data_IF_193941567988
#
_entry.id   IF_193941567988
#
_cell.length_a   1.000
_cell.length_b   1.000
_cell.length_c   1.000
_cell.angle_alpha   90.00
_cell.angle_beta   90.00
_cell.angle_gamma   90.00
#
_symmetry.space_group_name_H-M   'P 1'
#
loop_
_entity.id
_entity.type
_entity.pdbx_description
1 polymer ?
#
# COMPACT_ATOMS: atom_id res chain seq x y z
N UNK A 1 7.36 9.01 1.15
CA UNK A 1 9.02 8.87 0.95
C UNK A 1 9.84 9.29 1.82
N UNK A 2 11.02 8.88 1.92
CA UNK A 2 12.21 8.96 3.14
C UNK A 2 12.06 10.25 3.50
N UNK A 3 12.65 10.83 4.78
CA UNK A 3 12.44 12.11 4.99
C UNK A 3 14.13 12.28 4.76
N UNK A 4 14.16 13.70 3.94
CA UNK A 4 15.48 14.38 3.68
C UNK A 4 16.44 14.32 4.50
N UNK A 5 15.91 14.92 5.92
CA UNK A 5 16.67 15.05 6.95
C UNK A 5 17.60 14.18 7.50
N UNK A 6 16.77 12.63 7.10
CA UNK A 6 17.35 11.40 7.75
C UNK A 6 18.81 11.01 6.82
N UNK A 7 18.54 11.18 5.41
CA UNK A 7 19.18 10.87 4.26
C UNK A 7 20.76 11.81 4.35
N UNK A 8 20.79 12.85 5.03
CA UNK A 8 21.77 14.09 5.20
C UNK A 8 22.42 13.61 6.90
N UNK A 9 21.82 13.13 7.67
CA UNK A 9 22.22 12.90 8.83
C UNK A 9 23.61 11.59 8.76
N UNK A 10 22.81 10.73 7.77
CA UNK A 10 23.54 9.17 7.72
C UNK A 10 23.17 8.73 6.41
N UNK A 11 23.79 9.59 5.04
CA UNK A 11 23.36 8.44 4.28
C UNK A 11 23.74 6.96 3.58
N UNK A 12 25.05 6.58 4.27
CA UNK A 12 26.01 5.42 4.52
C UNK A 12 24.71 4.05 4.94
N UNK A 13 24.42 4.89 6.47
CA UNK A 13 23.30 3.99 7.04
C UNK A 13 21.98 3.55 5.96
N UNK A 14 21.73 5.13 5.61
CA UNK A 14 20.44 4.86 4.30
C UNK A 14 20.74 3.91 2.91
N UNK A 15 21.94 4.10 2.85
CA UNK A 15 22.33 3.39 1.45
C UNK A 15 22.88 1.93 1.77
N UNK A 16 22.82 1.39 2.88
CA UNK A 16 22.78 0.37 3.35
C UNK A 16 21.65 -0.66 3.78
N UNK A 17 20.56 0.31 4.54
CA UNK A 17 19.11 -0.16 4.64
C UNK A 17 18.50 -0.37 3.06
N UNK A 18 18.77 0.36 2.05
CA UNK A 18 17.78 0.16 0.90
C UNK A 18 18.78 -0.94 0.01
N UNK A 19 20.26 -1.17 0.84
CA UNK A 19 20.59 -2.49 0.05
C UNK A 19 20.19 -3.60 0.57
N UNK A 20 20.05 -3.48 2.05
CA UNK A 20 18.93 -4.83 2.57
C UNK A 20 17.70 -5.07 1.89
N UNK A 21 17.21 -4.31 1.69
CA UNK A 21 16.01 -4.68 0.44
C UNK A 21 16.50 -4.98 -0.46
N UNK A 22 17.41 -5.64 -1.05
CA UNK A 22 18.31 -5.59 -2.69
C UNK A 22 17.97 -4.64 -3.48
N UNK A 23 17.94 -3.30 -3.10
CA UNK A 23 18.23 -2.33 -3.92
C UNK A 23 19.45 -1.50 -3.74
N UNK A 24 19.78 -1.17 -5.13
CA UNK A 24 21.10 -0.36 -4.75
C UNK A 24 20.37 0.67 -5.63
N UNK A 25 20.53 2.00 -4.41
CA UNK A 25 20.27 3.19 -4.82
C UNK A 25 21.13 3.75 -4.45
N UNK A 26 22.46 4.09 -4.16
CA UNK A 26 23.29 4.41 -3.83
C UNK A 26 23.30 5.77 -4.45
N UNK A 27 23.58 5.72 -5.84
CA UNK A 27 23.88 6.80 -6.67
C UNK A 27 22.57 7.61 -6.93
N UNK A 28 21.22 7.56 -6.41
CA UNK A 28 20.20 8.11 -6.51
C UNK A 28 20.16 8.88 -5.06
N UNK A 29 20.69 8.18 -3.87
CA UNK A 29 20.97 8.78 -2.94
C UNK A 29 22.05 9.94 -2.56
N UNK A 30 23.23 9.90 -3.22
CA UNK A 30 24.03 11.16 -3.58
C UNK A 30 23.62 12.31 -4.94
N UNK A 31 22.93 11.94 -5.64
CA UNK A 31 21.71 13.05 -6.94
C UNK A 31 21.52 13.66 -5.85
N UNK A 32 20.27 13.00 -5.28
CA UNK A 32 19.06 13.60 -4.26
C UNK A 32 19.89 14.47 -3.53
N UNK A 33 21.07 14.22 -2.59
CA UNK A 33 21.94 15.28 -1.63
C UNK A 33 22.69 16.54 -2.83
N UNK A 34 22.90 16.32 -3.45
CA UNK A 34 23.26 16.98 -4.47
C UNK A 34 22.38 18.26 -4.86
N UNK A 35 21.28 17.88 -5.33
CA UNK A 35 20.05 18.68 -5.48
C UNK A 35 19.59 19.01 -4.72
N UNK A 36 19.44 18.13 -3.42
CA UNK A 36 18.96 18.93 -2.16
C UNK A 36 19.73 20.61 -2.01
N UNK A 37 21.31 20.49 -2.20
CA UNK A 37 22.31 21.60 -2.05
C UNK A 37 22.16 22.27 -2.72
N UNK A 38 21.84 22.30 -4.09
CA UNK A 38 21.94 22.68 -5.37
C UNK A 38 20.52 24.13 -5.25
N UNK A 39 19.09 23.06 -4.95
CA UNK A 39 17.99 23.72 -4.91
C UNK A 39 18.09 24.79 -3.68
N UNK A 40 18.91 24.62 -2.43
CA UNK A 40 18.67 25.47 -1.35
C UNK A 40 19.81 26.48 -1.87
N UNK A 41 20.51 26.71 -2.25
CA UNK A 41 21.49 27.57 -3.47
C UNK A 41 20.76 28.63 -3.90
N UNK A 42 19.90 28.04 -4.92
CA UNK A 42 19.39 28.68 -5.53
C UNK A 42 18.30 29.49 -5.33
N UNK A 43 17.67 28.99 -4.22
CA UNK A 43 16.52 29.36 -3.44
C UNK A 43 16.99 30.80 -2.49
N UNK A 44 18.29 30.55 -2.12
CA UNK A 44 19.22 31.47 -1.13
C UNK A 44 19.01 32.83 -2.24
N UNK A 45 20.27 32.54 -3.02
CA UNK A 45 20.23 33.48 -4.36
C UNK A 45 19.41 34.10 -4.61
N UNK A 46 18.45 33.40 -4.83
CA UNK A 46 16.79 34.52 -5.27
C UNK A 46 16.43 35.08 -4.55
N UNK A 47 16.30 34.81 -3.34
CA UNK A 47 16.07 35.24 -2.22
C UNK A 47 16.61 36.58 -2.12
N UNK A 48 17.71 36.78 -1.66
CA UNK A 48 18.89 37.92 -1.89
C UNK A 48 18.31 38.76 -2.80
N UNK A 49 18.37 38.42 -4.33
CA UNK A 49 18.02 39.18 -5.22
C UNK A 49 16.94 39.60 -5.30
N UNK A 50 15.78 39.33 -4.56
CA UNK A 50 14.17 39.54 -4.39
C UNK A 50 14.36 40.54 -3.26
N UNK A 51 14.93 40.68 -2.41
CA UNK A 51 15.42 41.79 -1.56
C UNK A 51 16.34 42.85 -1.92
N UNK A 52 17.42 42.89 -2.60
CA UNK A 52 17.88 43.44 -3.61
C UNK A 52 16.54 44.20 -4.42
N UNK A 53 16.05 43.49 -5.21
CA UNK A 53 15.19 44.38 -6.28
C UNK A 53 13.80 45.16 -5.40
N UNK A 54 13.51 44.43 -3.99
CA UNK A 54 12.55 45.57 -2.89
C UNK A 54 13.26 46.86 -2.43
N UNK A 55 14.24 47.00 -2.10
CA UNK A 55 15.28 47.76 -1.34
C UNK A 55 15.48 49.00 -2.58
N UNK A 56 15.94 48.60 -3.61
CA UNK A 56 16.47 49.30 -5.27
C UNK A 56 14.61 49.97 -5.53
N UNK A 57 13.84 49.18 -5.88
CA UNK A 57 12.66 49.63 -5.74
C UNK A 57 11.92 51.26 -4.85
N UNK A 58 12.20 50.68 -3.62
CA UNK A 58 11.31 51.47 -2.42
C UNK A 58 12.51 52.76 -2.61
N UNK A 59 14.25 52.80 -3.37
CA UNK A 59 14.90 54.03 -2.94
C UNK A 59 14.63 54.99 -4.39
N UNK A 60 13.60 54.70 -5.70
CA UNK A 60 13.82 55.16 -6.74
C UNK A 60 12.33 56.51 -6.86
N UNK A 61 11.18 56.66 -5.53
CA UNK A 61 10.82 58.14 -5.65
C UNK A 61 11.56 58.97 -4.69
N UNK A 62 12.59 58.73 -4.15
CA UNK A 62 13.52 59.41 -3.69
C UNK A 62 14.24 59.73 -4.26
N UNK A 63 15.27 58.80 -4.92
CA UNK A 63 16.28 59.62 -6.44
C UNK A 63 15.31 60.75 -7.24
N UNK A 64 13.90 60.23 -7.30
CA UNK A 64 13.64 61.56 -8.60
C UNK A 64 12.92 62.46 -7.87
N UNK A 65 13.10 62.36 -6.50
CA UNK A 65 12.96 63.65 -5.97
C UNK A 65 13.94 64.39 -5.73
N UNK A 66 14.82 63.96 -5.38
CA UNK A 66 16.42 64.14 -5.17
C UNK A 66 16.87 64.95 -7.09
N UNK A 67 16.28 64.59 -8.14
CA UNK A 67 16.70 64.83 -9.53
C UNK A 67 17.89 64.50 -10.37
N UNK A 68 17.78 63.02 -9.32
CA UNK A 68 19.01 62.22 -9.71
C UNK A 68 18.62 61.15 -11.08
N UNK A 69 19.67 60.89 -11.51
CA UNK A 69 19.58 60.09 -12.66
C UNK A 69 18.90 58.62 -12.45
N UNK A 70 17.59 58.23 -12.72
CA UNK A 70 16.84 56.70 -12.38
C UNK A 70 17.21 55.70 -13.53
N UNK A 71 18.06 55.90 -14.16
CA UNK A 71 18.36 54.97 -15.70
C UNK A 71 19.41 53.50 -15.35
N UNK A 72 20.25 53.63 -14.60
CA UNK A 72 21.42 52.98 -13.85
C UNK A 72 20.44 51.67 -13.01
N UNK A 73 19.52 52.60 -11.98
CA UNK A 73 18.63 51.79 -10.94
C UNK A 73 17.49 50.84 -12.05
N UNK A 74 16.61 51.28 -13.13
CA UNK A 74 16.08 50.49 -13.94
C UNK A 74 16.52 49.62 -15.06
N UNK A 75 18.27 49.98 -15.31
CA UNK A 75 18.97 48.90 -15.66
C UNK A 75 18.99 47.92 -15.04
N UNK A 76 19.45 48.01 -13.50
CA UNK A 76 19.49 47.10 -12.48
C UNK A 76 18.85 46.47 -12.14
N UNK A 77 17.47 46.72 -12.12
CA UNK A 77 16.06 46.10 -11.65
C UNK A 77 15.64 44.97 -13.06
N UNK A 78 15.92 45.91 -14.10
CA UNK A 78 15.60 44.50 -14.97
C UNK A 78 16.65 43.11 -15.56
N UNK A 79 17.65 43.55 -14.80
CA UNK A 79 19.13 42.44 -14.83
C UNK A 79 18.50 42.27 -13.92
N UNK A 80 17.88 42.29 -12.07
CA UNK A 80 17.69 41.36 -11.25
C UNK A 80 16.29 40.87 -11.72
N UNK A 81 15.40 41.27 -12.35
CA UNK A 81 14.35 40.18 -12.59
C UNK A 81 14.54 39.29 -13.47
N UNK A 82 15.71 39.80 -15.12
CA UNK A 82 16.17 38.59 -15.64
C UNK A 82 16.57 37.38 -15.10
N UNK A 83 17.52 37.63 -13.72
CA UNK A 83 18.24 36.69 -13.32
C UNK A 83 17.27 35.88 -12.13
N UNK A 84 16.37 36.54 -11.55
CA UNK A 84 15.40 36.07 -10.59
C UNK A 84 14.33 34.67 -11.47
N UNK A 85 14.13 35.50 -12.83
CA UNK A 85 13.35 35.02 -13.91
C UNK A 85 14.27 33.31 -14.19
N UNK A 86 15.54 33.38 -14.23
CA UNK A 86 16.15 32.17 -14.81
C UNK A 86 16.51 31.16 -13.70
N UNK A 87 16.83 31.75 -12.30
CA UNK A 87 16.69 30.70 -11.48
C UNK A 87 15.54 30.47 -10.84
N UNK A 88 14.14 31.18 -10.83
CA UNK A 88 13.23 30.19 -11.17
C UNK A 88 12.94 28.62 -11.80
N UNK A 89 13.25 29.33 -13.43
CA UNK A 89 13.06 27.95 -14.16
C UNK A 89 14.13 26.83 -13.54
N UNK A 90 14.88 27.40 -13.81
CA UNK A 90 16.56 25.76 -13.22
C UNK A 90 15.70 25.48 -12.07
N UNK A 91 15.43 26.34 -10.70
CA UNK A 91 14.66 25.71 -9.77
C UNK A 91 13.68 24.53 -10.02
N UNK A 92 12.74 25.03 -11.02
CA UNK A 92 11.66 23.86 -11.45
C UNK A 92 11.98 22.50 -11.99
N UNK A 93 13.50 22.67 -12.98
CA UNK A 93 13.83 21.33 -12.98
C UNK A 93 14.42 20.78 -12.33
N UNK A 94 15.41 21.80 -11.15
CA UNK A 94 15.98 21.04 -9.95
C UNK A 94 14.93 19.65 -9.17
N UNK A 95 13.75 20.57 -8.83
CA UNK A 95 12.94 20.35 -8.35
C UNK A 95 11.92 18.89 -8.98
N UNK A 96 11.55 19.25 -9.75
CA UNK A 96 11.18 18.01 -10.57
C UNK A 96 12.36 16.73 -10.74
N UNK A 97 13.93 16.81 -11.31
CA UNK A 97 14.52 15.80 -10.78
C UNK A 97 14.41 15.58 -9.45
N UNK A 98 14.54 16.05 -8.15
CA UNK A 98 14.88 15.94 -6.94
C UNK A 98 13.44 14.92 -6.56
N UNK A 99 12.18 15.80 -6.54
CA UNK A 99 10.99 14.70 -6.68
C UNK A 99 10.96 13.31 -7.46
N UNK A 100 11.32 13.12 -8.80
CA UNK A 100 11.62 12.12 -8.95
C UNK A 100 12.11 10.67 -8.27
N UNK A 101 13.43 11.76 -8.16
CA UNK A 101 14.18 10.54 -7.09
C UNK A 101 13.75 10.35 -5.90
N UNK A 102 13.09 11.13 -5.18
CA UNK A 102 12.48 10.95 -3.99
C UNK A 102 11.36 9.89 -3.76
N UNK A 103 10.41 9.92 -5.18
CA UNK A 103 9.19 9.16 -5.14
C UNK A 103 9.84 7.60 -5.39
N UNK A 104 11.27 7.88 -6.18
CA UNK A 104 11.90 6.24 -6.47
C UNK A 104 12.77 5.23 -5.21
N UNK A 105 13.14 6.27 -4.63
CA UNK A 105 13.34 5.35 -3.22
C UNK A 105 12.41 4.80 -2.49
N UNK A 106 12.45 3.34 -2.21
CA UNK A 106 11.63 2.50 -1.26
C UNK A 106 11.59 2.88 0.09
N UNK A 107 11.16 2.68 0.51
CA UNK A 107 10.86 2.70 2.47
C UNK A 107 12.38 1.92 2.89
N UNK A 108 12.96 2.52 4.17
CA UNK A 108 14.02 2.22 4.71
C UNK A 108 13.35 0.75 5.60
N UNK A 109 13.87 -0.24 5.75
CA UNK A 109 13.85 -2.16 6.86
C UNK A 109 13.94 -1.34 8.25
N UNK A 110 13.23 -1.61 9.34
CA UNK A 110 13.49 -1.86 10.50
C UNK A 110 14.44 -2.39 10.93
N UNK A 111 15.25 -1.78 11.84
CA UNK A 111 17.23 -2.61 12.00
C UNK A 111 16.49 -4.07 12.69
N UNK A 112 15.57 -4.63 12.80
CA UNK A 112 15.52 -6.14 13.58
C UNK A 112 15.58 -7.24 12.24
N UNK A 113 14.94 -6.40 11.13
CA UNK A 113 14.87 -7.28 9.95
C UNK A 113 16.15 -7.72 9.09
N UNK A 114 16.02 -9.04 9.00
CA UNK A 114 17.25 -9.71 7.93
C UNK A 114 17.24 -8.93 7.10
N UNK A 115 18.03 -9.11 6.57
CA UNK A 115 18.63 -8.22 5.06
C UNK A 115 18.70 -9.43 4.09
N UNK A 116 17.85 -9.60 2.37
CA UNK A 116 18.26 -10.20 1.88
C UNK A 116 16.39 -10.60 1.70
N UNK A 117 16.15 -11.39 0.65
CA UNK A 117 14.46 -11.98 0.23
C UNK A 117 14.45 -13.04 0.95
N UNK A 118 13.30 -13.85 0.12
CA UNK A 118 12.38 -14.54 0.96
C UNK A 118 13.13 -16.11 1.51
N UNK A 119 14.34 -16.30 1.23
CA UNK A 119 14.69 -17.25 1.87
C UNK A 119 15.31 -16.77 3.49
N UNK A 120 14.80 -15.51 4.01
CA UNK A 120 15.81 -15.31 4.98
C UNK A 120 14.65 -14.67 5.81
N UNK A 121 13.36 -15.15 5.49
CA UNK A 121 11.77 -15.03 6.50
C UNK A 121 12.09 -16.04 7.48
N UNK A 122 11.66 -15.55 8.55
CA UNK A 122 11.30 -15.86 10.20
C UNK A 122 9.88 -16.69 10.40
N UNK A 123 9.58 -18.14 10.15
CA UNK A 123 8.82 -18.16 11.15
C UNK A 123 8.38 -18.22 12.91
N UNK A 124 7.39 -17.39 12.68
CA UNK A 124 7.37 -16.84 14.45
C UNK A 124 6.55 -17.72 15.41
N UNK A 125 5.89 -17.93 14.90
CA UNK A 125 4.50 -18.63 15.67
C UNK A 125 3.52 -19.55 14.38
N UNK A 126 3.06 -20.68 15.21
CA UNK A 126 2.24 -21.75 14.56
C UNK A 126 0.90 -21.50 15.26
N UNK A 127 -0.23 -21.97 14.31
CA UNK A 127 -1.58 -22.26 15.29
C UNK A 127 -2.32 -23.53 14.44
N UNK A 128 -2.83 -23.83 15.45
CA UNK A 128 -3.64 -25.53 14.94
C UNK A 128 -2.23 -26.65 14.41
N UNK A 129 -3.20 -27.81 13.86
CA UNK A 129 -2.20 -29.03 13.30
C UNK A 129 -2.42 -28.70 11.86
N UNK A 130 -1.63 -29.13 11.16
CA UNK A 130 -2.24 -29.65 9.27
C UNK A 130 -3.41 -30.25 9.51
N UNK A 131 -3.97 -30.39 8.53
CA UNK A 131 -5.18 -31.02 7.90
C UNK A 131 -4.54 -32.27 7.52
N UNK A 132 -5.10 -33.32 8.08
CA UNK A 132 -4.54 -34.80 7.25
C UNK A 132 -6.06 -35.36 6.68
N UNK A 133 -5.57 -35.78 5.98
CA UNK A 133 -7.03 -36.72 5.29
C UNK A 133 -6.87 -38.36 5.06
N UNK A 134 -7.98 -39.12 5.73
CA UNK A 134 -7.54 -40.40 5.19
C UNK A 134 -7.64 -41.00 3.56
N UNK A 135 -7.96 -40.28 2.65
CA UNK A 135 -8.32 -40.18 1.56
C UNK A 135 -7.87 -38.89 0.97
N UNK A 136 -7.28 -39.46 -0.93
CA UNK A 136 -6.90 -38.77 -2.13
C UNK A 136 -7.98 -37.12 -1.38
N UNK A 137 -7.09 -36.09 -1.46
CA UNK A 137 -8.13 -35.15 -1.59
C UNK A 137 -8.32 -34.14 -2.88
N UNK A 138 -9.03 -33.55 -3.34
CA UNK A 138 -9.57 -33.24 -4.88
C UNK A 138 -8.98 -32.01 -4.76
N UNK A 139 -8.32 -31.17 -5.65
CA UNK A 139 -8.22 -29.87 -6.36
C UNK A 139 -9.25 -28.97 -5.81
N UNK A 140 -9.37 -27.69 -5.55
CA UNK A 140 -10.43 -26.86 -5.71
C UNK A 140 -10.97 -26.67 -6.61
N UNK A 141 -10.33 -26.52 -7.96
CA UNK A 141 -11.09 -26.50 -9.39
C UNK A 141 -12.01 -27.52 -9.76
N UNK A 142 -11.28 -28.79 -9.34
CA UNK A 142 -12.64 -30.07 -9.50
C UNK A 142 -13.86 -30.08 -8.81
N UNK A 143 -13.47 -29.58 -7.03
CA UNK A 143 -14.81 -29.54 -6.28
C UNK A 143 -15.34 -28.30 -6.68
N UNK A 144 -14.93 -27.16 -6.96
CA UNK A 144 -15.97 -26.16 -6.88
C UNK A 144 -17.21 -25.94 -8.38
N UNK A 145 -16.17 -27.02 -9.52
CA UNK A 145 -16.93 -26.89 -10.75
C UNK A 145 -17.98 -28.21 -9.79
N UNK A 146 -17.55 -29.64 -9.92
CA UNK A 146 -18.42 -30.68 -9.45
C UNK A 146 -19.85 -30.28 -8.35
N UNK A 147 -19.51 -29.21 -7.58
CA UNK A 147 -20.28 -28.52 -6.60
C UNK A 147 -20.95 -27.14 -7.38
N UNK A 148 -20.89 -26.58 -8.47
CA UNK A 148 -21.42 -25.83 -9.27
C UNK A 148 -21.09 -24.33 -8.56
N UNK A 149 -20.25 -24.31 -7.91
CA UNK A 149 -19.58 -23.10 -7.04
C UNK A 149 -19.03 -22.34 -8.08
N UNK A 150 -18.14 -22.28 -9.01
CA UNK A 150 -17.12 -21.80 -9.69
C UNK A 150 -17.75 -22.16 -11.40
N UNK A 151 -18.12 -21.14 -12.18
CA UNK A 151 -17.99 -21.10 -13.77
C UNK A 151 -16.92 -20.75 -14.06
N UNK A 152 -16.03 -21.50 -14.36
CA UNK A 152 -14.38 -21.15 -15.07
C UNK A 152 -14.59 -20.97 -16.56
N UNK A 153 -15.35 -21.46 -17.39
CA UNK A 153 -15.48 -21.12 -18.86
C UNK A 153 -16.09 -20.25 -18.94
N UNK A 154 -16.97 -19.78 -18.65
CA UNK A 154 -17.70 -18.37 -18.65
C UNK A 154 -17.17 -17.32 -17.98
N UNK A 155 -16.64 -17.31 -17.34
CA UNK A 155 -15.59 -15.76 -16.46
C UNK A 155 -14.72 -16.06 -17.55
N UNK A 156 -14.00 -16.75 -18.38
CA UNK A 156 -12.89 -16.81 -19.16
C UNK A 156 -13.69 -15.89 -20.08
N UNK A 157 -15.23 -16.28 -20.38
CA UNK A 157 -15.75 -15.82 -22.10
C UNK A 157 -15.85 -14.56 -21.66
N UNK A 158 -16.47 -14.04 -20.44
CA UNK A 158 -16.36 -12.75 -19.57
C UNK A 158 -15.07 -11.55 -20.30
N UNK A 159 -14.51 -12.11 -19.67
CA UNK A 159 -13.43 -11.38 -19.48
C UNK A 159 -11.48 -12.08 -19.53
N UNK A 160 -11.85 -12.98 -19.98
CA UNK A 160 -10.03 -13.34 -20.38
C UNK A 160 -9.56 -14.35 -19.35
N UNK A 161 -8.64 -15.31 -19.45
CA UNK A 161 -7.89 -15.60 -18.86
C UNK A 161 -7.56 -15.22 -17.69
N UNK A 162 -7.35 -15.68 -16.46
CA UNK A 162 -7.61 -15.36 -14.94
C UNK A 162 -9.14 -14.93 -14.54
N UNK A 163 -9.89 -15.12 -15.04
CA UNK A 163 -10.87 -14.74 -14.61
C UNK A 163 -11.81 -15.77 -14.38
N UNK A 164 -12.49 -15.64 -13.14
CA UNK A 164 -13.55 -16.89 -13.24
C UNK A 164 -14.71 -16.03 -12.36
N UNK A 165 -16.18 -16.62 -12.65
CA UNK A 165 -17.22 -16.29 -11.95
C UNK A 165 -18.28 -17.41 -10.94
N UNK A 166 -18.03 -16.75 -9.48
CA UNK A 166 -19.11 -17.29 -9.01
C UNK A 166 -20.82 -17.76 -8.98
N UNK A 167 -21.03 -18.53 -8.96
CA UNK A 167 -22.69 -19.45 -9.07
C UNK A 167 -23.18 -19.88 -8.06
N UNK A 168 -24.20 -19.34 -8.00
CA UNK A 168 -25.55 -20.48 -6.81
C UNK A 168 -24.34 -20.34 -5.56
N UNK A 169 -24.87 -21.46 -4.83
CA UNK A 169 -23.90 -21.36 -3.18
C UNK A 169 -22.31 -20.87 -3.19
N UNK A 170 -21.49 -21.30 -4.18
CA UNK A 170 -20.23 -20.53 -4.50
C UNK A 170 -20.51 -19.11 -4.21
N UNK A 171 -21.33 -18.05 -5.09
CA UNK A 171 -21.59 -17.00 -5.12
C UNK A 171 -21.76 -16.59 -3.04
N UNK A 172 -22.81 -17.12 -2.75
CA UNK A 172 -23.08 -17.15 -1.24
C UNK A 172 -22.11 -17.74 -0.40
N UNK A 173 -21.34 -17.94 -0.72
CA UNK A 173 -20.22 -18.35 0.70
C UNK A 173 -18.84 -17.78 0.19
N UNK A 174 -18.78 -16.71 -0.93
CA UNK A 174 -18.20 -15.64 -1.22
C UNK A 174 -18.79 -14.38 -0.36
N UNK A 175 -19.69 -14.44 -0.10
CA UNK A 175 -20.23 -13.71 0.54
C UNK A 175 -20.27 -13.72 2.08
N UNK A 176 -20.51 -15.09 2.06
CA UNK A 176 -20.51 -15.29 4.10
C UNK A 176 -19.03 -15.20 4.59
N UNK A 177 -17.85 -15.57 3.75
CA UNK A 177 -16.75 -14.79 3.79
C UNK A 177 -16.67 -13.56 4.10
N UNK A 178 -16.98 -12.76 3.25
CA UNK A 178 -17.01 -11.16 3.20
C UNK A 178 -17.86 -10.73 4.57
N UNK A 179 -18.66 -11.19 4.99
CA UNK A 179 -19.58 -10.85 5.79
C UNK A 179 -18.79 -11.29 6.78
N UNK A 180 -18.34 -12.60 7.06
CA UNK A 180 -17.60 -12.82 8.39
C UNK A 180 -16.82 -11.74 8.64
N UNK A 181 -15.67 -11.47 7.73
CA UNK A 181 -14.75 -10.71 8.04
C UNK A 181 -15.34 -9.53 8.04
N UNK A 182 -16.22 -8.50 7.80
CA UNK A 182 -16.93 -7.09 7.79
C UNK A 182 -17.08 -7.36 9.20
N UNK A 183 -18.12 -8.11 9.56
CA UNK A 183 -18.73 -8.05 10.88
C UNK A 183 -17.74 -8.09 12.67
N UNK A 184 -16.55 -9.11 11.76
CA UNK A 184 -15.29 -8.97 12.92
C UNK A 184 -14.60 -7.79 12.93
N UNK A 185 -14.25 -7.15 12.02
CA UNK A 185 -13.72 -6.18 11.76
C UNK A 185 -14.90 -4.55 12.85
N UNK A 186 -15.75 -4.95 11.96
CA UNK A 186 -16.75 -3.60 12.81
C UNK A 186 -17.38 -4.30 14.46
N UNK A 187 -16.75 -5.36 14.88
CA UNK A 187 -17.03 -5.54 16.03
C UNK A 187 -15.34 -5.24 16.69
N UNK A 188 -14.56 -5.30 16.05
CA UNK A 188 -13.26 -4.70 16.37
C UNK A 188 -13.33 -2.74 16.44
N UNK A 189 -14.34 -2.64 16.51
CA UNK A 189 -14.32 -1.22 16.42
C UNK A 189 -13.93 -0.33 15.34
N UNK A 190 -13.49 -1.12 13.84
CA UNK A 190 -13.10 -0.22 13.21
C UNK A 190 -14.55 0.48 12.17
N UNK A 191 -13.92 1.41 11.66
CA UNK A 191 -15.19 2.11 10.74
C UNK A 191 -14.60 1.73 9.31
N UNK A 192 -16.03 1.46 9.03
CA UNK A 192 -16.56 0.29 7.57
C UNK A 192 -16.05 1.60 6.41
N UNK A 193 -15.66 1.79 5.29
CA UNK A 193 -15.14 2.49 4.66
C UNK A 193 -15.66 1.97 3.30
N UNK A 194 -16.15 2.64 2.25
CA UNK A 194 -16.86 2.05 0.60
C UNK A 194 -16.28 3.13 -0.33
N UNK A 195 -14.82 2.55 -0.16
CA UNK A 195 -14.10 3.83 -1.34
C UNK A 195 -14.82 3.68 -2.62
N UNK A 196 -14.08 4.63 -3.97
CA UNK A 196 -13.93 4.24 -5.30
C UNK A 196 -13.06 3.41 -5.43
N UNK A 197 -13.43 2.39 -6.43
CA UNK A 197 -12.95 1.58 -6.95
C UNK A 197 -11.87 2.12 -8.16
N UNK A 198 -12.09 3.14 -8.51
CA UNK A 198 -11.14 3.82 -9.67
C UNK A 198 -10.60 5.03 -9.14
N UNK A 199 -9.50 4.93 -8.91
CA UNK A 199 -8.49 5.94 -8.58
C UNK A 199 -7.86 6.51 -9.28
N UNK A 200 -7.11 8.05 -8.81
CA UNK A 200 -6.17 9.12 -9.67
C UNK A 200 -5.27 8.24 -9.41
N UNK A 201 -4.03 8.57 -10.31
CA UNK A 201 -2.95 8.08 -10.15
C UNK A 201 -2.13 8.54 -8.79
N UNK A 202 -2.41 9.75 -8.26
CA UNK A 202 -2.25 10.27 -6.77
C UNK A 202 -2.00 9.35 -6.08
N UNK A 203 -3.09 8.74 -5.45
CA UNK A 203 -3.69 7.75 -4.93
C UNK A 203 -2.62 6.28 -4.77
N UNK A 204 -1.99 6.12 -5.99
CA UNK A 204 -1.04 5.39 -5.98
C UNK A 204 0.55 5.50 -5.33
N UNK A 205 0.77 7.23 -5.85
CA UNK A 205 2.05 7.76 -5.30
C UNK A 205 2.25 7.77 -3.83
N UNK A 206 0.46 7.94 -2.88
CA UNK A 206 0.52 8.31 -1.20
C UNK A 206 0.54 7.03 -0.74
N UNK A 207 -0.04 5.41 -1.49
CA UNK A 207 0.70 4.92 -0.99
C UNK A 207 1.99 4.12 -1.03
N UNK A 208 2.54 4.65 -1.91
CA UNK A 208 3.98 4.27 -2.29
C UNK A 208 3.97 3.03 -3.22
N UNK A 209 3.03 2.82 -3.72
CA UNK A 209 3.22 1.84 -4.79
C UNK A 209 3.31 2.73 -6.32
N UNK A 210 3.13 3.40 -6.67
CA UNK A 210 3.62 4.30 -7.85
C UNK A 210 4.91 5.27 -7.52
N UNK A 211 6.12 5.15 -8.14
CA UNK A 211 6.25 4.77 -9.89
C UNK A 211 6.14 3.33 -9.94
N UNK A 212 6.85 2.66 -9.17
CA UNK A 212 7.39 1.31 -9.27
C UNK A 212 6.44 0.32 -9.81
N UNK A 213 5.51 -0.07 -9.54
CA UNK A 213 4.48 -0.77 -9.80
C UNK A 213 3.14 -0.48 -10.50
N UNK A 214 3.36 0.95 -11.43
CA UNK A 214 2.44 1.74 -12.29
C UNK A 214 1.59 0.95 -13.25
N UNK A 215 2.70 -0.15 -14.11
CA UNK A 215 2.64 -1.17 -14.71
C UNK A 215 1.99 -2.18 -14.56
N UNK A 216 1.77 -3.02 -13.16
CA UNK A 216 0.67 -3.28 -12.53
C UNK A 216 -0.94 -3.19 -12.56
N UNK A 217 -1.57 -2.32 -12.84
CA UNK A 217 -2.80 -1.75 -12.40
C UNK A 217 -3.19 -1.43 -14.22
N UNK A 218 -4.71 -2.17 -13.96
CA UNK A 218 -5.56 -1.56 -15.53
C UNK A 218 -5.52 -0.32 -15.21
N UNK A 219 -5.16 1.01 -16.05
CA UNK A 219 -4.76 1.89 -16.22
C UNK A 219 -6.45 2.18 -17.33
N UNK A 220 -7.13 3.12 -16.69
CA UNK A 220 -8.30 3.63 -17.53
C UNK A 220 -8.40 5.32 -18.36
N UNK A 221 -8.23 4.64 -19.48
CA UNK A 221 -8.00 5.96 -20.38
C UNK A 221 -9.94 6.83 -20.78
N UNK A 222 -9.79 8.21 -20.33
CA UNK A 222 -10.14 8.71 -20.15
C UNK A 222 -10.23 9.93 -21.20
N UNK A 223 -10.84 9.64 -22.59
CA UNK A 223 -11.07 10.64 -24.04
C UNK A 223 -11.20 12.53 -23.67
N UNK A 224 -11.60 12.47 -22.53
CA UNK A 224 -12.15 13.99 -21.88
C UNK A 224 -11.06 15.10 -20.77
N UNK A 225 -10.62 13.76 -20.21
CA UNK A 225 -9.71 14.36 -18.92
C UNK A 225 -8.26 13.86 -19.55
N UNK A 226 -7.31 14.66 -18.73
CA UNK A 226 -5.94 14.26 -18.91
C UNK A 226 -5.60 13.84 -17.55
N UNK A 227 -6.47 13.45 -16.79
CA UNK A 227 -5.83 12.95 -15.70
C UNK A 227 -6.21 11.42 -15.44
N UNK A 228 -5.05 10.69 -15.19
CA UNK A 228 -4.64 9.13 -15.26
C UNK A 228 -5.47 8.53 -14.43
N UNK A 229 -6.44 7.64 -14.32
CA UNK A 229 -7.03 7.08 -13.32
C UNK A 229 -6.56 5.50 -13.71
N UNK A 230 -7.44 4.70 -12.56
CA UNK A 230 -6.45 3.02 -12.58
C UNK A 230 -7.80 2.55 -11.73
N UNK A 231 -8.22 1.33 -11.69
CA UNK A 231 -8.46 0.63 -11.40
C UNK A 231 -7.59 -0.49 -9.93
N UNK A 232 -8.25 -0.25 -8.32
CA UNK A 232 -7.76 -0.01 -7.43
C UNK A 232 -7.17 -1.81 -7.09
N UNK A 233 -5.60 -2.26 -6.97
CA UNK A 233 -5.16 -3.44 -6.83
C UNK A 233 -4.97 -3.70 -5.43
N UNK A 234 -5.85 -2.93 -4.24
CA UNK A 234 -5.87 -3.20 -3.13
C UNK A 234 -6.53 -1.51 -2.57
N UNK A 235 -7.60 -1.95 -1.68
CA UNK A 235 -8.09 -0.55 -1.28
C UNK A 235 -6.90 0.08 -0.28
N UNK A 236 -5.77 -0.01 0.26
CA UNK A 236 -4.60 0.35 0.49
C UNK A 236 -4.40 1.67 0.17
N UNK A 237 -4.48 1.45 -1.54
CA UNK A 237 -4.52 3.04 -2.51
C UNK A 237 -5.79 4.41 -1.65
N UNK A 238 -6.42 3.62 -1.88
CA UNK A 238 -8.03 4.37 -1.57
C UNK A 238 -7.54 4.83 -0.11
N UNK A 239 -7.36 3.94 0.89
CA UNK A 239 -7.34 4.06 2.40
C UNK A 239 -6.36 5.31 2.76
N UNK A 240 -5.05 5.12 2.59
CA UNK A 240 -3.79 5.81 2.54
C UNK A 240 -3.74 7.31 2.36
N UNK A 241 -5.15 7.18 1.23
CA UNK A 241 -4.93 8.83 0.57
C UNK A 241 -6.10 9.71 1.39
N UNK A 242 -6.93 8.97 2.01
CA UNK A 242 -8.15 9.74 2.48
C UNK A 242 -7.88 11.01 3.26
N UNK A 243 -6.89 11.49 4.02
CA UNK A 243 -6.28 12.42 4.92
C UNK A 243 -4.69 13.51 3.51
N UNK A 244 -5.07 12.77 2.34
CA UNK A 244 -3.97 13.91 1.73
C UNK A 244 -3.85 15.10 1.94
N UNK A 245 -2.85 16.02 1.95
CA UNK A 245 -2.74 17.14 2.56
C UNK A 245 -3.70 17.37 3.17
N UNK A 246 -3.99 16.66 4.67
CA UNK A 246 -4.38 17.63 5.26
C UNK A 246 -3.82 17.19 6.71
N UNK A 247 -3.89 18.22 8.04
CA UNK A 247 -3.48 18.45 9.30
C UNK A 247 -4.97 17.98 10.43
N UNK A 248 -4.50 16.53 10.84
CA UNK A 248 -5.37 16.10 11.75
C UNK A 248 -5.02 16.68 13.59
N UNK A 249 -5.88 16.73 14.23
CA UNK A 249 -6.39 16.73 15.34
C UNK A 249 -5.03 15.67 15.98
N UNK A 250 -4.56 15.66 17.24
CA UNK A 250 -3.75 14.87 18.11
C UNK A 250 -5.02 13.59 18.75
N UNK A 251 -6.00 14.32 18.80
CA UNK A 251 -6.95 14.16 19.78
C UNK A 251 -7.85 12.73 18.98
N UNK A 252 -7.88 13.16 17.59
CA UNK A 252 -8.44 12.13 16.24
C UNK A 252 -7.57 11.07 16.41
N UNK A 253 -6.46 10.81 16.79
CA UNK A 253 -5.56 9.62 16.37
C UNK A 253 -5.88 8.26 18.23
N UNK A 254 -5.78 7.44 17.51
CA UNK A 254 -5.81 6.27 16.36
C UNK A 254 -7.09 6.24 15.45
N UNK A 255 -6.39 6.78 13.99
CA UNK A 255 -7.99 6.19 12.93
C UNK A 255 -7.76 4.93 12.44
N UNK A 256 -8.54 4.16 12.25
CA UNK A 256 -8.89 2.70 12.46
C UNK A 256 -10.04 2.42 11.45
N UNK A 257 -9.70 2.09 10.16
CA UNK A 257 -10.78 1.80 8.77
C UNK A 257 -10.63 0.80 8.23
N UNK A 258 -11.66 -0.07 7.69
CA UNK A 258 -11.22 -1.11 7.23
C UNK A 258 -12.33 -1.22 5.89
N UNK A 259 -12.00 -1.72 4.55
CA UNK A 259 -12.69 -1.31 3.45
C UNK A 259 -12.66 -2.82 2.78
N UNK A 260 -13.81 -3.14 2.21
CA UNK A 260 -13.97 -4.18 1.76
C UNK A 260 -14.40 -3.61 -0.17
N UNK A 261 -13.39 -4.33 -1.31
CA UNK A 261 -13.01 -3.96 -2.30
C UNK A 261 -13.19 -5.11 -3.51
N UNK A 262 -13.39 -5.47 -4.53
CA UNK A 262 -12.88 -6.00 -5.39
C UNK A 262 -11.62 -5.58 -5.94
N UNK A 263 -10.22 -6.18 -6.24
CA UNK A 263 -9.28 -6.07 -6.40
C UNK A 263 -8.96 -6.53 -7.86
N UNK A 264 -8.21 -5.66 -8.61
CA UNK A 264 -7.66 -5.67 -9.86
C UNK A 264 -6.13 -5.25 -9.97
N UNK A 265 -5.65 -6.71 -10.36
CA UNK A 265 -3.92 -6.52 -10.88
C UNK A 265 -3.92 -7.58 -12.41
N UNK A 266 -2.74 -6.80 -12.67
CA UNK A 266 -2.54 -7.67 -14.06
C UNK A 266 -1.36 -8.64 -14.05
N UNK A 267 -0.61 -8.92 -13.17
CA UNK A 267 -0.11 -10.39 -12.63
C UNK A 267 0.81 -10.27 -13.97
N UNK A 268 1.51 -8.83 -14.23
CA UNK A 268 2.27 -8.46 -15.45
C UNK A 268 3.52 -9.61 -14.74
N UNK A 269 4.23 -10.66 -15.33
CA UNK A 269 5.31 -11.03 -15.17
C UNK A 269 5.42 -12.15 -14.09
N UNK A 270 4.20 -12.29 -13.61
CA UNK A 270 4.02 -14.07 -12.81
C UNK A 270 3.92 -15.04 -13.62
N UNK A 271 4.83 -15.84 -13.95
CA UNK A 271 4.63 -17.51 -14.10
C UNK A 271 3.58 -18.35 -13.78
N UNK A 272 2.53 -17.71 -14.46
CA UNK A 272 1.29 -18.73 -13.84
C UNK A 272 1.30 -20.11 -13.94
N UNK A 273 1.94 -20.91 -14.41
CA UNK A 273 2.10 -22.21 -15.25
C UNK A 273 1.55 -23.45 -14.12
N UNK A 274 2.32 -23.08 -13.06
CA UNK A 274 1.55 -23.71 -11.53
C UNK A 274 0.74 -23.49 -10.54
N UNK A 275 -0.18 -22.11 -10.90
CA UNK A 275 -1.31 -22.12 -9.78
C UNK A 275 -2.50 -22.02 -10.90
N UNK A 276 -3.17 -22.94 -10.69
CA UNK A 276 -4.32 -23.43 -11.54
C UNK A 276 -5.61 -22.68 -10.49
N UNK A 277 -6.38 -22.12 -11.21
CA UNK A 277 -7.48 -21.98 -10.24
C UNK A 277 -7.52 -20.42 -9.69
N UNK A 278 -7.97 -20.36 -8.79
CA UNK A 278 -8.65 -19.17 -8.07
C UNK A 278 -7.22 -18.32 -7.39
N UNK A 279 -6.07 -19.24 -6.94
CA UNK A 279 -5.11 -18.93 -5.74
C UNK A 279 -4.84 -17.23 -6.44
N UNK A 280 -4.63 -17.33 -7.90
CA UNK A 280 -3.87 -15.94 -8.33
C UNK A 280 -4.99 -15.75 -9.71
N UNK A 281 -5.67 -14.70 -9.61
CA UNK A 281 -6.32 -14.03 -10.59
C UNK A 281 -6.30 -12.27 -10.88
N UNK A 282 -7.04 -11.91 -11.54
CA UNK A 282 -6.96 -10.56 -12.12
C UNK A 282 -7.62 -9.64 -10.80
N UNK A 283 -8.86 -10.33 -10.65
CA UNK A 283 -9.93 -9.32 -9.81
C UNK A 283 -10.12 -10.83 -8.74
N UNK A 284 -10.13 -9.94 -7.77
CA UNK A 284 -10.96 -10.96 -6.52
C UNK A 284 -10.80 -9.87 -5.37
N UNK A 285 -11.71 -10.43 -4.43
CA UNK A 285 -12.39 -9.75 -3.11
C UNK A 285 -11.58 -9.97 -2.06
N UNK A 286 -11.36 -8.64 -1.35
CA UNK A 286 -10.40 -8.36 -0.11
C UNK A 286 -11.11 -7.58 1.11
N UNK A 287 -11.03 -7.50 2.02
CA UNK A 287 -11.28 -6.09 3.26
C UNK A 287 -9.68 -6.28 3.50
N UNK A 288 -9.38 -4.56 3.68
CA UNK A 288 -8.53 -4.38 4.37
C UNK A 288 -8.59 -3.49 5.40
N UNK A 289 -7.90 -3.59 6.31
CA UNK A 289 -7.83 -3.02 7.61
C UNK A 289 -6.75 -1.51 7.39
N UNK A 290 -7.02 -0.66 7.92
CA UNK A 290 -6.08 1.07 7.81
C UNK A 290 -5.93 1.24 8.84
N UNK A 291 -4.28 1.89 9.29
CA UNK A 291 -4.47 2.68 10.65
C UNK A 291 -3.46 3.93 10.63
N UNK A 292 -4.37 4.80 10.89
CA UNK A 292 -3.39 6.36 11.01
C UNK A 292 -2.85 6.45 12.58
N UNK A 293 -1.80 6.63 12.52
CA UNK A 293 -1.23 6.50 14.52
C UNK A 293 -0.36 7.42 14.49
N UNK A 294 -0.19 7.49 16.05
CA UNK A 294 0.92 8.59 16.11
C UNK A 294 2.42 7.95 15.90
N UNK A 295 3.73 8.48 15.94
CA UNK A 295 4.75 7.92 15.43
C UNK A 295 5.44 6.77 16.56
N UNK A 296 4.83 7.10 17.75
CA UNK A 296 5.16 6.08 19.02
C UNK A 296 4.29 4.97 19.69
N UNK A 297 2.46 5.09 18.96
CA UNK A 297 1.73 4.14 19.17
C UNK A 297 1.72 3.45 17.96
N UNK A 298 2.72 3.54 17.15
CA UNK A 298 2.80 2.60 16.02
C UNK A 298 3.33 0.81 15.80
N UNK A 299 3.82 0.80 16.58
CA UNK A 299 4.74 -1.08 16.91
C UNK A 299 3.29 -1.58 17.59
N UNK A 300 2.60 -1.24 18.97
CA UNK A 300 1.51 -1.70 19.23
C UNK A 300 -0.07 -1.87 18.42
N UNK A 301 -0.08 -1.16 17.10
CA UNK A 301 -0.92 -0.83 16.46
C UNK A 301 -0.87 -2.26 15.43
N UNK A 302 0.93 -2.23 15.03
CA UNK A 302 1.35 -3.35 14.26
C UNK A 302 0.69 -4.80 15.09
N UNK A 303 0.98 -4.36 16.48
CA UNK A 303 0.96 -6.00 17.12
C UNK A 303 -1.05 -6.22 17.23
N UNK A 304 -1.17 -5.27 17.24
CA UNK A 304 -3.14 -5.49 16.86
C UNK A 304 -3.26 -5.71 15.63
N UNK A 305 -2.91 -5.17 14.50
CA UNK A 305 -3.45 -5.71 13.02
C UNK A 305 -3.35 -7.48 12.58
N UNK A 306 -1.53 -7.55 13.12
CA UNK A 306 -1.50 -8.98 12.91
C UNK A 306 -2.19 -9.29 13.91
N UNK A 307 -2.83 -9.57 15.07
CA UNK A 307 -3.13 -9.90 15.72
C UNK A 307 -5.14 -10.16 15.34
N UNK A 308 -5.99 -9.46 14.59
CA UNK A 308 -6.76 -9.12 14.08
C UNK A 308 -6.66 -10.23 12.65
N UNK A 309 -6.02 -10.13 12.40
CA UNK A 309 -5.90 -11.24 11.24
C UNK A 309 -5.67 -12.20 11.17
N UNK A 310 -5.07 -12.71 12.51
CA UNK A 310 -4.79 -14.03 13.16
C UNK A 310 -6.10 -14.51 13.37
N UNK A 311 -6.64 -14.24 13.72
CA UNK A 311 -7.81 -14.28 14.53
C UNK A 311 -8.97 -14.60 13.74
N UNK A 312 -9.04 -13.99 12.52
CA UNK A 312 -9.92 -14.18 11.18
C UNK A 312 -9.93 -15.95 10.73
N UNK A 313 -8.31 -15.94 10.48
CA UNK A 313 -7.93 -17.03 10.13
C UNK A 313 -8.20 -18.47 11.69
N UNK A 314 -8.00 -18.12 12.85
CA UNK A 314 -8.27 -18.99 13.64
C UNK A 314 -9.48 -19.19 13.89
N UNK A 315 -10.43 -18.38 13.65
CA UNK A 315 -12.21 -18.62 13.22
C UNK A 315 -12.77 -19.44 11.63
N UNK A 316 -12.18 -19.46 11.12
CA UNK A 316 -11.97 -20.55 10.45
C UNK A 316 -11.56 -21.57 10.40
N UNK A 317 -10.56 -21.97 11.33
CA UNK A 317 -10.27 -23.05 11.76
C UNK A 317 -9.58 -23.87 11.11
N UNK A 318 -8.70 -23.01 10.65
CA UNK A 318 -6.99 -23.32 9.80
C UNK A 318 -6.10 -23.40 10.90
N UNK A 319 -5.24 -24.48 10.25
CA UNK A 319 -3.85 -24.28 10.89
C UNK A 319 -2.90 -23.17 9.77
N UNK A 320 -2.43 -22.40 10.76
CA UNK A 320 -1.26 -21.53 9.87
C UNK A 320 -0.23 -21.10 11.06
N UNK A 321 0.88 -20.62 10.01
CA UNK A 321 2.52 -19.66 10.78
C UNK A 321 2.07 -18.29 9.96
N UNK A 322 2.73 -17.49 11.24
CA UNK A 322 2.89 -16.34 11.04
C UNK A 322 4.62 -15.92 10.73
N UNK A 323 4.61 -15.20 9.87
CA UNK A 323 5.67 -15.34 9.50
C UNK A 323 6.72 -13.57 9.07
N UNK A 324 7.59 -13.53 9.84
CA UNK A 324 8.71 -12.31 9.33
C UNK A 324 9.35 -12.08 8.31
N UNK A 325 8.71 -11.04 7.74
CA UNK A 325 9.60 -11.31 6.23
C UNK A 325 10.86 -10.17 6.33
N UNK A 326 11.70 -11.04 5.68
CA UNK A 326 13.20 -10.25 5.46
C UNK A 326 12.87 -8.51 5.05
N UNK A 327 13.95 -8.51 4.67
CA UNK A 327 14.01 -6.64 4.45
C UNK A 327 13.58 -6.56 3.15
N UNK A 328 14.11 -7.58 2.44
CA UNK A 328 14.09 -7.88 0.65
C UNK A 328 12.83 -8.31 0.15
N UNK A 329 12.06 -9.26 0.96
CA UNK A 329 10.52 -9.40 0.76
C UNK A 329 9.49 -8.25 1.35
N UNK A 330 9.84 -7.49 1.89
CA UNK A 330 9.17 -6.38 2.29
C UNK A 330 8.65 -5.86 0.91
N UNK A 331 7.47 -5.01 0.93
CA UNK A 331 7.25 -4.49 -0.12
C UNK A 331 7.84 -3.06 0.00
N UNK A 332 8.28 -2.29 -1.43
CA UNK A 332 8.80 -1.08 -1.40
C UNK A 332 8.31 -0.31 -0.30
N UNK A 333 7.26 -0.22 -0.04
CA UNK A 333 6.80 0.97 0.82
C UNK A 333 6.52 1.07 2.32
N UNK A 334 7.34 -0.42 2.68
CA UNK A 334 7.06 -0.90 3.69
C UNK A 334 8.21 -0.96 4.44
N UNK A 335 8.33 -0.59 5.99
CA UNK A 335 9.51 -0.54 6.88
C UNK A 335 9.53 -2.42 7.41
N UNK A 336 8.50 -2.80 7.52
CA UNK A 336 8.36 -4.05 8.40
C UNK A 336 6.94 -4.58 7.86
N UNK A 337 6.76 -5.92 7.81
CA UNK A 337 5.63 -6.86 6.97
C UNK A 337 6.10 -7.87 7.76
N UNK A 338 4.33 -8.71 8.61
CA UNK A 338 4.42 -10.15 9.21
C UNK A 338 3.39 -10.79 7.75
N UNK A 339 3.26 -11.86 7.74
CA UNK A 339 2.34 -12.54 6.39
C UNK A 339 1.46 -13.51 7.47
N UNK A 340 0.54 -13.93 7.27
CA UNK A 340 0.12 -14.89 7.85
C UNK A 340 -0.35 -15.93 6.59
N UNK A 341 0.55 -17.27 6.68
CA UNK A 341 -0.16 -18.30 6.00
C UNK A 341 -0.18 -19.58 6.04
N UNK A 342 -1.18 -20.43 4.83
CA UNK A 342 -1.89 -21.20 5.46
C UNK A 342 -1.50 -22.23 4.23
N UNK A 343 -1.92 -23.69 4.89
CA UNK A 343 -1.62 -24.84 4.30
C UNK A 343 -3.09 -24.29 2.90
N UNK A 344 -2.72 -24.68 1.64
CA UNK A 344 -3.85 -25.57 0.77
C UNK A 344 -3.24 -27.00 -0.12
N UNK A 345 -4.53 -27.43 0.36
CA UNK A 345 -3.75 -29.20 1.11
C UNK A 345 -3.24 -29.22 -0.88
N UNK A 346 -4.01 -28.84 -2.08
CA UNK A 346 -3.44 -29.73 -3.34
C UNK A 346 -2.48 -28.41 -3.67
N UNK A 347 -1.51 -27.58 -2.99
CA UNK A 347 -0.26 -26.82 -3.33
C UNK A 347 0.54 -27.43 -2.30
N UNK A 348 2.30 -27.43 -2.93
CA UNK A 348 3.10 -27.36 -1.70
C UNK A 348 3.37 -26.22 -0.98
N UNK A 349 3.91 -26.74 0.37
CA UNK A 349 4.39 -25.31 1.39
C UNK A 349 2.75 -24.87 1.68
N UNK A 350 3.19 -23.32 2.36
CA UNK A 350 2.15 -22.23 2.95
C UNK A 350 1.95 -21.31 1.78
N UNK A 351 1.01 -20.54 1.93
CA UNK A 351 0.63 -20.07 1.40
C UNK A 351 0.27 -18.56 1.62
N UNK A 352 0.54 -17.11 1.72
CA UNK A 352 0.32 -16.10 2.46
C UNK A 352 -1.04 -15.86 1.65
N UNK A 353 -2.28 -15.36 3.09
CA UNK A 353 -3.30 -15.06 3.14
C UNK A 353 -4.00 -14.17 3.48
N UNK A 354 -2.37 -13.35 3.97
CA UNK A 354 -2.68 -11.79 5.20
C UNK A 354 -1.25 -11.38 4.92
N UNK A 355 -0.84 -10.19 4.42
CA UNK A 355 0.31 -9.69 5.01
C UNK A 355 -0.14 -8.38 5.73
N UNK A 356 0.60 -8.17 6.81
CA UNK A 356 0.59 -6.90 7.54
C UNK A 356 1.49 -5.81 8.07
N UNK A 357 1.51 -4.45 7.46
CA UNK A 357 2.65 -4.04 7.08
C UNK A 357 2.69 -2.61 8.16
N UNK A 358 3.99 -2.04 8.56
CA UNK A 358 4.05 -0.84 9.13
C UNK A 358 4.92 0.19 7.74
N UNK A 359 4.47 0.89 7.17
CA UNK A 359 4.87 1.84 6.51
C UNK A 359 5.61 3.14 7.27
N UNK A 360 5.54 3.14 8.81
CA UNK A 360 6.35 4.35 9.04
C UNK A 360 5.28 5.71 8.99
N UNK A 361 6.53 6.60 8.54
CA UNK A 361 6.08 8.13 8.40
C UNK A 361 6.04 8.01 6.51
N UNK A 362 6.50 7.16 5.88
CA UNK A 362 6.52 6.95 4.27
C UNK A 362 5.48 7.35 3.73
N UNK A 363 4.52 6.93 3.54
CA UNK A 363 3.12 7.11 2.98
C UNK A 363 2.39 8.81 3.62
N UNK A 364 2.21 8.52 4.50
CA UNK A 364 2.40 9.95 5.40
C UNK A 364 3.32 11.21 4.46
N UNK A 365 4.36 11.09 4.60
CA UNK A 365 5.00 11.97 3.50
C UNK A 365 4.61 11.99 2.27
N UNK A 366 4.40 11.04 1.55
CA UNK A 366 4.40 11.32 0.01
C UNK A 366 2.70 11.93 0.10
N UNK A 367 1.38 11.47 0.70
CA UNK A 367 0.81 12.01 1.10
C UNK A 367 0.59 13.25 1.61
N UNK A 368 1.35 13.73 2.27
CA UNK A 368 1.45 15.56 3.18
C UNK A 368 0.65 15.52 3.96
N UNK A 369 0.65 13.58 5.13
CA UNK A 369 -0.56 13.72 6.06
C UNK A 369 0.19 14.28 7.07
N UNK A 370 -0.09 15.11 7.71
CA UNK A 370 0.29 15.58 9.19
C UNK A 370 -0.82 15.37 10.79
N UNK A 371 -0.56 15.35 11.82
CA UNK A 371 -1.02 15.92 12.73
C UNK A 371 -0.49 16.84 13.60
N UNK A 372 -1.39 17.69 14.31
CA UNK A 372 -1.01 18.90 15.15
C UNK A 372 -0.38 18.02 16.33
N UNK A 373 1.10 18.16 17.08
CA UNK A 373 1.15 17.90 18.12
C UNK A 373 0.30 18.53 19.45
N UNK A 374 -0.07 18.64 20.53
CA UNK A 374 -0.75 19.16 21.37
C UNK A 374 0.26 19.56 22.10
N UNK A 375 1.38 18.91 22.50
CA UNK A 375 2.21 19.63 23.54
C UNK A 375 3.35 20.56 22.46
N UNK A 376 3.01 20.64 21.72
CA UNK A 376 4.00 21.53 21.08
C UNK A 376 3.65 22.60 19.83
N UNK A 377 2.29 22.15 19.44
CA UNK A 377 1.60 22.55 18.37
C UNK A 377 2.07 22.80 17.10
N UNK A 378 3.29 21.89 16.99
CA UNK A 378 3.94 21.66 16.28
C UNK A 378 3.34 20.57 14.71
N UNK A 379 3.14 20.77 13.11
CA UNK A 379 3.37 19.62 12.95
C UNK A 379 3.80 18.46 12.75
N UNK A 380 3.34 17.17 12.78
CA UNK A 380 4.27 16.04 12.56
C UNK A 380 3.77 15.21 11.85
N UNK A 381 4.61 14.32 11.18
CA UNK A 381 4.19 12.88 10.54
C UNK A 381 3.26 12.16 11.05
N UNK A 382 2.33 11.45 10.46
CA UNK A 382 1.96 10.70 11.45
C UNK A 382 2.40 8.94 10.65
N UNK A 383 2.08 7.89 11.36
CA UNK A 383 2.59 6.72 10.61
C UNK A 383 1.46 6.24 9.80
N UNK A 384 1.28 4.98 9.35
CA UNK A 384 0.74 4.31 8.69
C UNK A 384 0.43 3.13 8.89
N UNK A 385 -0.54 2.18 8.76
CA UNK A 385 -0.23 0.69 8.99
C UNK A 385 -1.47 -0.16 8.06
N UNK A 386 -1.12 -0.84 7.38
CA UNK A 386 -2.32 -1.24 6.93
C UNK A 386 -2.03 -3.34 6.88
N UNK A 387 -3.01 -4.11 6.87
CA UNK A 387 -3.63 -5.59 7.04
C UNK A 387 -4.58 -6.09 6.11
N UNK A 388 -3.96 -7.17 5.42
CA UNK A 388 -5.15 -7.74 4.42
C UNK A 388 -6.16 -8.58 5.83
N UNK A 389 -7.57 -8.34 5.80
CA UNK A 389 -8.63 -8.77 6.80
C UNK A 389 -9.69 -9.36 6.66
N UNK A 390 -9.59 -10.23 5.27
CA UNK A 390 -8.88 -10.96 4.11
C UNK A 390 -8.71 -11.00 3.32
N UNK A 391 -7.99 -11.37 1.95
CA UNK A 391 -8.55 -11.67 1.07
C UNK A 391 -8.68 -13.03 0.13
N UNK A 392 -10.29 -13.26 -0.16
CA UNK A 392 -11.16 -14.29 -0.72
C UNK A 392 -10.26 -15.20 -1.61
N UNK A 393 -9.37 -14.52 -2.70
CA UNK A 393 -8.67 -15.59 -3.74
C UNK A 393 -7.79 -16.80 -3.14
N UNK A 394 -7.61 -17.23 -1.82
CA UNK A 394 -6.50 -18.03 -1.25
C UNK A 394 -7.23 -18.27 0.11
N UNK A 395 -8.13 -17.58 0.10
CA UNK A 395 -9.09 -18.03 1.41
C UNK A 395 -10.44 -19.18 0.98
N UNK A 396 -10.91 -19.03 -0.34
CA UNK A 396 -11.64 -19.25 -0.28
C UNK A 396 -11.17 -20.86 -1.03
N UNK A 397 -10.70 -21.46 -1.85
CA UNK A 397 -9.98 -22.37 -2.24
C UNK A 397 -9.28 -23.53 -1.08
N UNK A 398 -8.89 -22.70 -0.06
CA UNK A 398 -7.96 -23.46 0.91
C UNK A 398 -9.56 -23.96 1.60
N UNK A 399 -10.47 -22.97 2.05
CA UNK A 399 -11.29 -23.52 2.87
C UNK A 399 -12.26 -24.91 2.36
N UNK A 400 -12.38 -24.57 1.01
CA UNK A 400 -13.26 -25.66 0.15
C UNK A 400 -12.30 -27.02 0.39
N UNK A 401 -10.86 -26.90 -0.19
CA UNK A 401 -9.84 -27.95 -0.35
C UNK A 401 -10.32 -28.36 1.09
N UNK A 402 -9.61 -28.09 2.51
CA UNK A 402 -9.68 -28.49 4.15
C UNK A 402 -10.74 -29.02 4.63
N UNK A 403 -11.78 -28.37 4.41
CA UNK A 403 -13.20 -29.33 4.31
C UNK A 403 -13.78 -30.13 3.54
N UNK A 404 -13.41 -30.52 2.32
CA UNK A 404 -13.56 -31.54 1.59
C UNK A 404 -14.03 -32.78 2.58
N UNK A 405 -15.38 -33.88 2.27
CA UNK A 405 -15.41 -35.05 2.96
C UNK A 405 -14.97 -36.13 1.43
N UNK A 406 -15.46 -37.13 1.96
CA UNK A 406 -14.66 -38.23 1.24
C UNK A 406 -15.58 -38.14 -0.30
N UNK A 407 -17.28 -38.20 0.02
CA UNK A 407 -17.98 -38.02 -1.13
C UNK A 407 -17.87 -36.94 -2.06
N UNK A 408 -17.11 -35.83 -1.34
CA UNK A 408 -16.89 -34.52 -2.41
C UNK A 408 -17.61 -33.83 -2.32
N UNK A 409 -18.67 -33.75 -1.15
CA UNK A 409 -19.28 -32.87 -0.42
C UNK A 409 -18.03 -31.89 0.43
N UNK A 410 -18.73 -30.34 0.80
CA UNK A 410 -17.54 -29.93 1.66
C UNK A 410 -18.25 -29.17 2.98
N UNK A 411 -18.12 -29.69 4.03
CA UNK A 411 -18.65 -28.88 4.98
C UNK A 411 -18.11 -27.18 5.17
N UNK A 412 -19.36 -26.73 5.51
CA UNK A 412 -19.15 -25.33 6.07
C UNK A 412 -18.77 -24.71 7.60
N UNK A 413 -17.15 -24.34 7.52
CA UNK A 413 -16.84 -23.54 8.67
C UNK A 413 -18.20 -23.16 9.73
N UNK A 414 -17.54 -23.26 10.81
CA UNK A 414 -19.44 -23.25 11.51
C UNK A 414 -19.53 -21.54 11.87
N UNK A 415 -18.78 -20.72 11.81
CA UNK A 415 -18.31 -18.70 11.59
C UNK A 415 -18.77 -18.72 10.44
N UNK A 416 -19.28 -19.38 9.43
CA UNK A 416 -20.23 -18.82 8.10
C UNK A 416 -21.78 -19.55 8.10
N UNK A 417 -21.77 -20.71 8.92
CA UNK A 417 -22.98 -21.40 8.87
C UNK A 417 -24.45 -20.31 8.72
N UNK A 418 -24.17 -19.54 9.93
CA UNK A 418 -25.60 -18.13 9.97
C UNK A 418 -25.44 -17.61 8.82
N UNK A 419 -24.82 -17.30 7.94
CA UNK A 419 -25.01 -16.42 6.39
C UNK A 419 -25.11 -17.39 5.87
N UNK A 420 -25.64 -18.78 5.79
CA UNK A 420 -26.33 -19.68 4.57
C UNK A 420 -27.01 -20.55 5.49
N UNK A 421 -27.81 -19.61 6.49
CA UNK A 421 -28.68 -20.26 7.12
C UNK A 421 -28.94 -21.25 7.82
N UNK A 422 -27.51 -21.48 8.28
CA UNK A 422 -27.33 -22.58 9.43
C UNK A 422 -26.92 -23.71 8.54
N UNK A 423 -26.63 -23.80 6.94
CA UNK A 423 -26.11 -24.87 6.37
C UNK A 423 -24.82 -25.36 6.70
N UNK A 424 -24.88 -26.51 7.26
CA UNK A 424 -23.63 -27.20 7.42
C UNK A 424 -23.04 -28.12 6.54
N UNK A 425 -23.34 -28.54 5.57
CA UNK A 425 -22.75 -29.31 4.92
C UNK A 425 -23.32 -28.86 2.94
N UNK A 426 -22.31 -28.99 2.26
CA UNK A 426 -22.62 -28.74 0.71
C UNK A 426 -22.70 -29.65 -0.20
N UNK A 427 -23.58 -30.48 -0.57
CA UNK A 427 -23.40 -31.24 -1.62
C UNK A 427 -23.79 -31.24 -2.71
N UNK A 428 -23.13 -32.10 -3.51
CA UNK A 428 -23.46 -32.34 -4.93
C UNK A 428 -25.20 -32.51 -4.82
N UNK A 429 -25.46 -31.70 -5.69
CA UNK A 429 -27.02 -31.51 -6.10
C UNK A 429 -27.68 -32.81 -7.44
#
# INVERSE_FOLDING_TARGET
MLDIKRIKEDPEKVKAGLRAKEVNCDQEVDRILALDKERRDIIFATEQMKAEQNKVSKAIPQLKKAGEDTAPVFQRMGELKSQIAANDETLRTVEAEYRTLMLSLPNLPDEDLKPGGKENNEPLRYFGEPHKFDFPPKHHVDLCTDLGFIDYTRGVKLAGSGFWMYTGLGARLEWALLNYFIDTHLADGYEFILPPHMLEYQCGETAGQFPKFADEVYKIQNPTDDRTHYMLPTAEAALASIYRDEILAEADLPKKFFAYTPCFRREAGSARAEERGMVRGHQFNKVEMFQFTRPEDSDDAFDELVTKAENLVKGLGFHFRTVKLAAGDCSASMARTYDIEIQIPSMQGYKEVSSVSNARDYQARRGNIRFRREATGKPEFLHTLNGSGLATSRIFPAMVEQNQLKDGSVKVPEVLQKYLGGLEVISKK
#
